data_IF_896537705438
#
_entry.id   IF_896537705438
#
_cell.length_a   1.000
_cell.length_b   1.000
_cell.length_c   1.000
_cell.angle_alpha   90.00
_cell.angle_beta   90.00
_cell.angle_gamma   90.00
#
_symmetry.space_group_name_H-M   'P 1'
#
loop_
_entity.id
_entity.type
_entity.pdbx_description
1 polymer ?
#
# COMPACT_ATOMS: atom_id res chain seq x y z
N UNK A 1 -8.31 1.67 -13.62
CA UNK A 1 -7.39 1.34 -14.46
C UNK A 1 -5.89 0.18 -12.81
N UNK A 2 -5.13 -0.27 -13.04
CA UNK A 2 -4.82 -1.40 -11.84
C UNK A 2 -3.94 -1.06 -11.39
N UNK A 3 -3.28 0.03 -10.54
CA UNK A 3 -2.33 0.69 -10.21
C UNK A 3 -1.46 -0.49 -9.01
N UNK A 4 -0.32 -0.93 -10.10
CA UNK A 4 0.66 -1.67 -9.02
C UNK A 4 0.77 -1.20 -7.07
N UNK A 5 0.30 -2.07 -6.60
CA UNK A 5 0.01 -1.93 -4.92
C UNK A 5 0.57 -3.52 -4.63
N UNK A 6 1.81 -3.26 -4.23
CA UNK A 6 3.05 -4.25 -3.43
C UNK A 6 3.63 -4.50 -3.60
N UNK A 7 4.49 -6.02 -3.86
CA UNK A 7 5.68 -6.36 -4.43
C UNK A 7 5.85 -5.29 -6.08
N UNK A 8 6.90 -4.49 -6.02
CA UNK A 8 7.16 -3.73 -7.18
C UNK A 8 7.55 -4.45 -8.70
N UNK A 9 8.30 -6.18 -8.30
CA UNK A 9 8.63 -6.99 -9.25
C UNK A 9 7.75 -8.09 -8.57
N UNK A 10 7.63 -9.13 -9.86
CA UNK A 10 6.79 -10.47 -8.96
C UNK A 10 8.22 -11.23 -8.95
N UNK A 11 7.86 -11.72 -7.25
CA UNK A 11 9.21 -12.35 -6.72
C UNK A 11 9.58 -13.73 -7.78
N UNK A 12 10.61 -13.81 -7.78
CA UNK A 12 11.33 -15.25 -8.78
C UNK A 12 10.59 -16.67 -8.45
N UNK A 13 9.96 -17.53 -8.95
CA UNK A 13 9.65 -18.96 -9.01
C UNK A 13 10.06 -19.50 -8.33
N UNK A 14 9.28 -19.95 -6.68
CA UNK A 14 9.63 -20.80 -5.69
C UNK A 14 9.98 -19.97 -4.33
N UNK A 15 10.03 -18.34 -3.89
CA UNK A 15 10.91 -17.98 -3.51
C UNK A 15 10.02 -16.86 -2.08
N UNK A 16 8.70 -16.03 -2.64
CA UNK A 16 7.94 -15.73 -2.31
C UNK A 16 6.63 -15.80 -3.12
N UNK A 17 5.41 -15.90 -2.58
CA UNK A 17 4.09 -15.76 -3.05
C UNK A 17 3.14 -14.81 -1.53
N UNK A 18 2.00 -13.76 -2.64
CA UNK A 18 1.49 -13.31 -1.94
C UNK A 18 -0.09 -13.57 -2.39
N UNK A 19 -0.56 -14.41 -1.73
CA UNK A 19 -1.73 -13.89 -2.09
C UNK A 19 -3.12 -12.61 -1.24
N UNK A 20 -3.73 -12.18 -2.55
CA UNK A 20 -4.53 -10.84 -2.19
C UNK A 20 -6.22 -11.41 -1.89
N UNK A 21 -6.47 -10.96 -0.97
CA UNK A 21 -8.30 -10.83 -0.72
C UNK A 21 -9.36 -9.86 -0.36
N UNK A 22 -10.14 -9.91 -0.77
CA UNK A 22 -10.94 -8.66 -1.11
C UNK A 22 -11.58 -8.63 -0.06
N UNK A 23 -12.19 -7.31 1.10
CA UNK A 23 -12.95 -7.20 2.07
C UNK A 23 -14.29 -7.57 1.80
N UNK A 24 -15.12 -8.17 2.67
CA UNK A 24 -16.14 -7.98 2.36
C UNK A 24 -17.19 -7.00 2.32
N UNK A 25 -18.02 -6.94 1.84
CA UNK A 25 -18.87 -5.66 1.56
C UNK A 25 -18.75 -4.67 2.71
N UNK A 26 -19.25 -5.05 3.91
CA UNK A 26 -19.82 -4.14 4.90
C UNK A 26 -17.82 -3.41 5.23
N UNK A 27 -16.65 -3.85 4.83
CA UNK A 27 -15.71 -3.48 5.48
C UNK A 27 -14.76 -2.57 4.33
N UNK A 28 -15.69 -2.58 3.19
CA UNK A 28 -14.64 -1.62 1.49
C UNK A 28 -14.26 -0.65 2.11
N UNK A 29 -15.25 0.46 3.11
CA UNK A 29 -14.82 1.73 3.04
C UNK A 29 -13.56 1.41 4.59
N UNK A 30 -13.57 0.65 4.86
CA UNK A 30 -12.04 0.73 6.11
C UNK A 30 -10.92 0.20 5.37
N UNK A 31 -11.03 -1.12 4.44
CA UNK A 31 -10.02 -2.26 4.08
C UNK A 31 -9.95 -1.82 2.87
N UNK A 32 -8.58 -2.05 2.10
CA UNK A 32 -8.59 -2.25 0.93
C UNK A 32 -8.44 -3.66 0.12
N UNK A 33 -7.57 -4.19 0.67
CA UNK A 33 -7.65 -5.72 0.47
C UNK A 33 -6.58 -5.77 1.82
N UNK A 34 -6.55 -7.32 2.16
CA UNK A 34 -5.43 -8.62 3.08
C UNK A 34 -4.42 -8.90 1.72
N UNK A 35 -3.57 -8.89 2.61
CA UNK A 35 -2.44 -9.53 2.00
C UNK A 35 -1.70 -10.81 2.53
N UNK A 36 -1.49 -11.96 2.38
CA UNK A 36 -0.93 -13.16 3.09
C UNK A 36 0.26 -13.43 2.72
N UNK A 37 1.50 -13.55 2.77
CA UNK A 37 2.32 -13.67 2.14
C UNK A 37 2.85 -15.11 3.14
N UNK A 38 3.75 -16.05 1.83
CA UNK A 38 4.44 -17.18 2.13
C UNK A 38 5.51 -16.85 1.59
N UNK A 39 6.85 -17.33 2.22
CA UNK A 39 7.94 -17.53 1.72
C UNK A 39 8.48 -19.05 2.55
N UNK A 40 10.17 -19.29 1.78
CA UNK A 40 10.67 -20.06 1.75
C UNK A 40 12.08 -19.89 0.91
N UNK A 41 13.17 -19.07 1.81
CA UNK A 41 14.52 -18.66 1.43
C UNK A 41 15.25 -19.76 1.88
N UNK A 42 16.33 -20.07 1.41
CA UNK A 42 17.48 -21.06 1.47
C UNK A 42 18.48 -20.95 2.68
N UNK A 43 18.50 -21.87 3.63
CA UNK A 43 19.32 -21.12 4.70
C UNK A 43 20.71 -20.52 4.24
N UNK A 44 20.73 -19.67 4.93
CA UNK A 44 22.34 -18.44 4.82
C UNK A 44 21.93 -17.45 3.76
N UNK A 45 20.44 -17.41 3.13
CA UNK A 45 20.13 -16.57 2.18
C UNK A 45 19.11 -15.60 2.60
N UNK A 46 19.33 -14.25 2.16
CA UNK A 46 18.43 -13.34 2.25
C UNK A 46 17.81 -13.07 1.36
N UNK A 47 16.52 -13.04 0.80
CA UNK A 47 15.51 -12.10 -0.28
C UNK A 47 15.38 -11.03 0.11
N UNK A 48 15.45 -9.48 -0.59
CA UNK A 48 15.30 -8.30 -0.82
C UNK A 48 13.63 -8.01 -1.53
N UNK A 49 12.71 -7.99 -1.07
CA UNK A 49 11.18 -7.61 -1.37
C UNK A 49 11.65 -5.97 -1.66
N UNK A 50 11.66 -5.39 -2.65
CA UNK A 50 11.18 -3.80 -2.58
C UNK A 50 9.38 -3.51 -2.75
N UNK A 51 9.67 -3.11 -2.27
CA UNK A 51 7.40 -2.92 -2.34
C UNK A 51 7.12 -1.51 -2.66
N UNK A 52 6.36 -1.18 -3.22
CA UNK A 52 5.57 0.00 -3.72
C UNK A 52 4.67 0.41 -2.76
N UNK A 53 5.17 1.30 -1.80
CA UNK A 53 4.20 1.08 -0.61
C UNK A 53 2.37 2.08 -1.31
N UNK A 54 1.70 1.27 -0.57
CA UNK A 54 0.72 2.76 -1.00
C UNK A 54 0.20 3.64 0.08
N UNK A 55 0.33 4.92 -0.15
CA UNK A 55 -0.12 5.80 0.60
C UNK A 55 -1.17 6.21 2.04
N UNK A 56 -1.23 4.76 2.59
CA UNK A 56 -2.18 4.70 3.95
C UNK A 56 -1.44 3.75 4.95
N UNK A 57 -2.04 3.40 5.95
CA UNK A 57 -1.68 2.79 6.84
C UNK A 57 -1.92 1.27 6.71
N UNK A 58 -0.96 0.18 6.95
CA UNK A 58 -0.88 -0.94 6.83
C UNK A 58 -0.66 -1.47 8.06
N UNK A 59 -1.29 -2.70 8.39
CA UNK A 59 -1.05 -3.22 9.58
C UNK A 59 -0.82 -4.75 9.23
N UNK A 60 0.37 -5.10 9.96
CA UNK A 60 1.12 -6.40 9.64
C UNK A 60 0.90 -7.32 10.80
N UNK A 61 0.91 -8.76 10.90
CA UNK A 61 0.94 -9.72 11.68
C UNK A 61 1.96 -10.24 11.55
N UNK A 62 3.01 -10.73 12.01
CA UNK A 62 4.38 -11.50 11.49
C UNK A 62 5.41 -12.09 13.10
N UNK A 63 5.15 -13.27 13.13
CA UNK A 63 5.78 -14.14 14.22
C UNK A 63 4.77 -13.49 16.17
N UNK A 64 3.93 -13.47 15.60
CA UNK A 64 2.41 -12.89 16.40
C UNK A 64 2.71 -11.58 16.79
N UNK A 65 3.50 -10.98 16.44
CA UNK A 65 3.58 -9.53 16.33
C UNK A 65 2.86 -8.80 15.44
N UNK A 66 2.03 -7.92 15.67
CA UNK A 66 1.36 -6.77 15.18
C UNK A 66 2.29 -5.70 15.38
N UNK A 67 2.05 -4.95 14.47
CA UNK A 67 2.34 -3.55 13.78
C UNK A 67 1.39 -2.94 12.87
N UNK A 68 1.51 -1.77 12.99
CA UNK A 68 0.42 -0.68 12.77
C UNK A 68 1.77 0.46 11.74
N UNK A 69 2.05 0.11 10.68
CA UNK A 69 3.00 1.29 10.12
C UNK A 69 1.78 2.44 9.25
N UNK A 70 2.65 3.32 9.40
CA UNK A 70 2.31 4.75 8.88
C UNK A 70 1.98 4.23 7.53
N UNK A 71 1.96 6.01 6.67
CA UNK A 71 2.00 5.96 5.79
C UNK A 71 3.49 6.03 5.15
N UNK A 72 3.95 5.45 3.93
CA UNK A 72 5.29 5.40 3.71
C UNK A 72 5.68 6.22 2.75
N UNK A 73 6.14 7.40 2.77
CA UNK A 73 7.04 8.25 1.84
C UNK A 73 8.18 7.88 0.71
N UNK A 74 9.07 6.55 1.72
CA UNK A 74 10.52 6.47 0.62
C UNK A 74 10.13 4.81 0.14
N UNK A 75 11.18 3.95 -0.50
CA UNK A 75 11.41 2.85 -0.90
C UNK A 75 11.28 1.74 0.37
N UNK A 76 10.41 1.12 0.17
CA UNK A 76 10.31 0.30 1.19
C UNK A 76 10.58 -1.49 0.98
N UNK A 77 12.11 -1.79 1.93
CA UNK A 77 12.30 -2.80 1.49
C UNK A 77 12.46 -3.99 2.49
N UNK A 78 11.53 -5.12 2.35
CA UNK A 78 11.50 -6.17 3.09
C UNK A 78 12.53 -7.31 3.24
N UNK A 79 13.33 -7.71 3.93
CA UNK A 79 14.00 -8.87 4.00
C UNK A 79 13.35 -10.05 4.38
N UNK A 80 13.48 -10.74 3.55
CA UNK A 80 13.17 -11.99 3.98
C UNK A 80 14.07 -13.49 4.30
N UNK A 81 14.27 -13.94 5.00
CA UNK A 81 15.12 -15.20 5.57
C UNK A 81 14.36 -16.64 6.00
N UNK A 82 14.79 -17.55 5.83
CA UNK A 82 14.45 -18.57 6.24
C UNK A 82 13.06 -19.10 5.64
N UNK A 83 12.14 -19.79 6.13
CA UNK A 83 10.34 -20.18 5.87
C UNK A 83 9.48 -19.88 6.49
N UNK A 84 8.82 -18.39 6.63
CA UNK A 84 7.37 -18.06 6.85
C UNK A 84 5.93 -17.54 6.37
N UNK A 85 5.17 -16.79 7.59
CA UNK A 85 3.89 -16.68 6.92
C UNK A 85 3.55 -15.32 7.40
N UNK A 86 3.03 -14.57 7.48
CA UNK A 86 2.21 -13.36 7.43
C UNK A 86 0.75 -12.83 7.21
N UNK A 87 0.25 -12.03 7.79
CA UNK A 87 -1.24 -11.34 7.85
C UNK A 87 -1.06 -10.15 7.27
N UNK A 88 -1.57 -9.48 6.53
CA UNK A 88 -1.51 -7.96 6.73
C UNK A 88 -2.92 -7.54 5.45
N UNK A 89 -2.71 -6.39 5.91
CA UNK A 89 -4.09 -5.32 6.16
C UNK A 89 -4.26 -3.89 5.22
N UNK A 90 -3.97 -3.99 3.76
CA UNK A 90 -3.99 -2.44 3.66
C UNK A 90 -4.87 -1.54 4.09
N UNK A 91 -5.26 -0.71 4.43
CA UNK A 91 -6.29 -0.16 5.09
C UNK A 91 -6.62 1.37 4.14
N UNK A 92 -8.00 1.23 4.31
CA UNK A 92 -8.47 2.85 3.45
C UNK A 92 -7.27 4.11 3.99
N UNK A 93 -7.66 4.92 2.95
CA UNK A 93 -6.62 6.52 3.84
C UNK A 93 -7.15 7.31 5.32
N UNK A 94 -8.82 6.68 5.14
CA UNK A 94 -9.40 7.76 6.82
C UNK A 94 -9.95 6.68 7.73
N UNK A 95 -8.87 5.25 7.44
CA UNK A 95 -9.48 4.19 8.23
C UNK A 95 -7.71 4.11 9.46
N UNK A 96 -6.80 4.68 8.67
CA UNK A 96 -5.79 4.53 9.82
C UNK A 96 -5.45 5.89 10.78
N UNK A 97 -6.24 6.98 10.46
CA UNK A 97 -6.05 7.57 12.05
C UNK A 97 -7.00 7.22 12.99
N UNK A 98 -8.30 6.73 12.79
CA UNK A 98 -9.22 6.22 13.71
C UNK A 98 -8.58 5.16 14.69
N UNK A 99 -7.33 4.10 14.15
CA UNK A 99 -7.48 2.89 15.01
C UNK A 99 -5.77 3.45 15.60
N UNK A 100 -5.14 4.84 15.06
CA UNK A 100 -3.75 4.74 15.48
C UNK A 100 -4.20 5.87 16.86
N UNK A 101 -2.64 5.24 17.75
CA UNK A 101 -2.74 5.71 19.06
C UNK A 101 -2.70 6.73 19.18
N UNK A 102 -1.46 7.59 17.85
CA UNK A 102 -0.49 9.08 17.75
C UNK A 102 -1.27 9.05 16.98
N UNK A 103 -0.86 10.56 16.52
CA UNK A 103 -0.89 11.20 15.06
C UNK A 103 -0.62 10.79 13.98
N UNK A 104 -1.03 10.52 12.97
CA UNK A 104 -0.65 9.85 11.74
C UNK A 104 0.43 10.58 11.15
N UNK A 105 0.81 11.90 11.37
CA UNK A 105 1.88 12.92 10.98
C UNK A 105 3.05 12.02 11.94
N UNK A 106 3.24 11.73 13.14
CA UNK A 106 4.44 11.16 13.62
C UNK A 106 4.67 9.49 13.18
N UNK A 107 3.40 8.80 12.31
CA UNK A 107 3.81 7.80 11.86
C UNK A 107 3.97 7.33 10.25
N UNK A 108 4.50 8.82 9.45
CA UNK A 108 5.10 8.75 8.45
C UNK A 108 6.28 8.32 8.24
N UNK A 109 6.50 7.53 7.02
CA UNK A 109 7.84 6.72 7.63
C UNK A 109 8.28 5.90 9.12
N UNK A 110 7.05 5.72 10.15
CA UNK A 110 7.00 4.86 11.16
C UNK A 110 6.05 3.73 11.41
N UNK A 111 6.15 3.23 12.69
CA UNK A 111 5.03 2.32 12.99
C UNK A 111 5.14 2.23 14.68
N UNK A 112 3.79 1.72 14.96
CA UNK A 112 3.81 1.38 16.46
C UNK A 112 2.96 0.05 16.36
N UNK A 113 3.50 -0.89 17.17
CA UNK A 113 2.71 -1.87 17.83
C UNK A 113 1.12 -1.68 18.26
N UNK A 114 1.00 -2.91 17.16
CA UNK A 114 -0.68 -2.75 16.85
C UNK A 114 -1.83 -3.13 18.10
N UNK A 115 -0.63 -3.70 19.22
CA UNK A 115 -1.62 -3.13 20.85
C UNK A 115 -2.01 -2.54 21.14
N UNK A 116 -1.03 -1.04 20.95
CA UNK A 116 -1.37 0.49 21.15
C UNK A 116 -2.72 0.86 20.29
N UNK A 117 -3.22 0.28 19.44
CA UNK A 117 -4.09 0.44 18.81
C UNK A 117 -5.57 -0.93 19.33
N UNK A 118 -5.28 -1.56 20.02
CA UNK A 118 -6.30 -2.28 20.56
C UNK A 118 -6.32 -3.49 20.14
N UNK A 119 -5.65 -4.42 18.85
CA UNK A 119 -5.27 -5.34 18.40
C UNK A 119 -4.56 -6.43 19.34
N UNK A 120 -5.17 -6.61 20.27
CA UNK A 120 -4.86 -8.19 20.81
C UNK A 120 -4.82 -9.25 21.13
N UNK A 121 -5.08 -9.49 19.38
CA UNK A 121 -5.47 -11.10 18.90
C UNK A 121 -4.16 -11.40 17.42
N UNK A 122 -3.17 -10.76 17.65
CA UNK A 122 -1.97 -10.48 17.07
C UNK A 122 -1.36 -12.19 16.87
N UNK A 123 -1.23 -12.57 17.91
CA UNK A 123 -1.15 -14.51 18.26
C UNK A 123 -2.12 -15.22 17.76
N UNK A 124 -2.96 -15.08 18.01
CA UNK A 124 -4.25 -15.45 17.28
C UNK A 124 -4.38 -15.52 15.88
N UNK A 125 -3.71 -14.83 15.22
CA UNK A 125 -4.09 -14.06 13.67
C UNK A 125 -2.67 -14.98 13.27
N UNK A 126 -1.28 -15.30 14.08
CA UNK A 126 -0.31 -16.04 13.51
C UNK A 126 -0.90 -17.31 13.64
N UNK A 127 -1.47 -18.32 14.66
CA UNK A 127 -1.59 -19.31 15.40
C UNK A 127 -2.66 -19.97 14.39
N UNK A 128 -3.92 -19.04 13.61
CA UNK A 128 -4.44 -19.43 12.04
C UNK A 128 -3.75 -19.71 11.14
N UNK A 129 -2.92 -19.14 11.03
CA UNK A 129 -1.84 -19.16 9.83
C UNK A 129 -1.07 -20.22 9.42
N UNK A 130 -0.90 -21.08 11.20
CA UNK A 130 -0.28 -22.35 10.98
C UNK A 130 -1.04 -23.32 11.62
N UNK A 131 -2.48 -22.94 11.62
CA UNK A 131 -3.06 -24.55 11.88
C UNK A 131 -3.55 -25.49 10.89
N UNK A 132 -4.33 -26.54 10.95
CA UNK A 132 -3.86 -27.39 10.23
C UNK A 132 -5.38 -27.62 9.23
N UNK A 133 -4.93 -27.98 8.20
CA UNK A 133 -6.34 -27.44 6.76
C UNK A 133 -5.29 -27.03 6.00
N UNK A 134 -6.37 -26.80 4.54
CA UNK A 134 -5.47 -25.90 3.50
C UNK A 134 -5.48 -24.51 3.82
N UNK A 135 -4.40 -24.13 2.57
CA UNK A 135 -4.44 -22.76 2.88
C UNK A 135 -5.30 -21.90 2.80
N UNK A 136 -6.56 -22.07 2.16
CA UNK A 136 -7.91 -20.65 1.66
C UNK A 136 -8.32 -20.81 3.06
N UNK A 137 -8.32 -22.05 4.29
CA UNK A 137 -8.78 -22.30 5.59
C UNK A 137 -8.42 -21.47 6.28
N UNK A 138 -7.10 -21.60 6.10
CA UNK A 138 -6.38 -20.66 7.48
C UNK A 138 -6.09 -19.36 7.02
N UNK A 139 -6.11 -18.73 5.43
CA UNK A 139 -6.31 -17.60 5.45
C UNK A 139 -7.52 -16.94 5.86
N UNK A 140 -8.85 -17.88 5.25
CA UNK A 140 -10.13 -17.48 6.22
C UNK A 140 -9.78 -17.25 7.76
N UNK A 141 -9.57 -17.98 8.27
CA UNK A 141 -9.37 -17.91 9.66
C UNK A 141 -8.76 -16.82 10.41
N UNK A 142 -7.61 -16.36 9.76
CA UNK A 142 -6.95 -15.38 9.88
C UNK A 142 -7.65 -13.74 9.98
N UNK A 143 -8.32 -14.13 8.33
CA UNK A 143 -8.78 -12.95 8.59
C UNK A 143 -10.56 -12.30 8.70
N UNK A 144 -11.15 -13.59 9.21
CA UNK A 144 -12.30 -13.30 10.21
C UNK A 144 -11.85 -12.77 11.63
N UNK A 145 -10.68 -13.17 12.10
CA UNK A 145 -10.11 -12.64 13.63
C UNK A 145 -10.08 -11.33 13.27
N UNK A 146 -9.34 -10.79 12.49
CA UNK A 146 -8.81 -9.29 11.73
C UNK A 146 -10.30 -8.71 12.23
N UNK A 147 -11.39 -9.42 11.07
CA UNK A 147 -12.48 -8.66 10.90
C UNK A 147 -13.60 -8.66 12.06
N UNK A 148 -13.36 -9.74 12.70
CA UNK A 148 -13.81 -9.52 14.01
C UNK A 148 -13.29 -8.34 15.13
N UNK A 149 -12.05 -8.13 15.41
CA UNK A 149 -11.82 -7.02 15.75
C UNK A 149 -11.94 -5.87 15.39
N UNK A 150 -11.86 -5.49 14.21
CA UNK A 150 -12.18 -4.37 13.00
C UNK A 150 -13.01 -3.71 13.60
N UNK A 151 -14.54 -4.38 13.14
CA UNK A 151 -15.86 -4.21 13.75
C UNK A 151 -16.22 -3.60 15.19
N UNK A 152 -15.41 -4.45 16.12
CA UNK A 152 -15.59 -4.22 17.49
C UNK A 152 -14.87 -2.52 17.57
N UNK A 153 -13.41 -2.63 17.15
CA UNK A 153 -13.19 -1.06 17.19
C UNK A 153 -13.23 -0.06 16.90
N UNK A 154 -14.24 -0.49 15.46
CA UNK A 154 -14.97 0.36 14.63
C UNK A 154 -16.59 0.65 14.08
N UNK A 155 -17.25 0.60 15.48
CA UNK A 155 -18.70 0.05 15.24
C UNK A 155 -19.62 0.83 14.40
N UNK A 156 -18.94 1.56 14.11
CA UNK A 156 -19.80 3.43 13.59
C UNK A 156 -18.98 3.25 12.05
N UNK A 157 -18.49 2.48 12.31
CA UNK A 157 -17.32 2.68 10.57
C UNK A 157 -16.44 3.52 10.63
N UNK A 158 -16.50 4.51 9.24
CA UNK A 158 -15.95 5.81 8.80
C UNK A 158 -16.64 6.93 9.62
N UNK A 159 -16.09 8.19 10.28
CA UNK A 159 -16.22 9.69 10.05
C UNK A 159 -17.07 10.10 8.84
N UNK A 160 -17.24 10.99 9.13
CA UNK A 160 -17.68 12.40 8.00
C UNK A 160 -16.26 12.56 6.72
N UNK A 161 -15.09 12.52 8.01
CA UNK A 161 -13.81 13.13 7.41
C UNK A 161 -13.32 12.26 6.72
N UNK A 162 -12.99 10.99 7.20
CA UNK A 162 -12.58 9.62 6.71
C UNK A 162 -13.43 9.33 5.43
N UNK A 163 -14.53 9.45 5.59
CA UNK A 163 -14.89 9.03 4.26
C UNK A 163 -15.18 9.88 3.12
N UNK A 164 -15.09 11.21 3.21
CA UNK A 164 -14.51 12.61 2.39
C UNK A 164 -13.27 12.19 1.82
N UNK A 165 -12.05 11.62 2.80
CA UNK A 165 -10.81 11.45 2.18
C UNK A 165 -10.68 10.02 1.54
N UNK A 166 -11.18 8.90 1.80
CA UNK A 166 -11.56 8.17 0.74
C UNK A 166 -12.09 8.50 -0.62
N UNK A 167 -13.18 9.03 -0.57
CA UNK A 167 -13.87 9.91 -2.04
C UNK A 167 -12.43 10.15 -2.72
N UNK A 168 -12.11 11.55 -1.81
CA UNK A 168 -11.06 11.82 -2.75
C UNK A 168 -9.97 11.14 -3.14
N UNK A 169 -9.10 10.01 -2.38
CA UNK A 169 -8.57 9.44 -3.42
C UNK A 169 -8.74 8.49 -4.25
N UNK A 170 -9.78 7.69 -4.23
CA UNK A 170 -10.61 6.97 -4.93
C UNK A 170 -10.68 7.84 -6.52
N UNK A 171 -11.14 8.97 -6.71
CA UNK A 171 -11.86 9.75 -7.27
C UNK A 171 -10.21 10.63 -8.09
N UNK A 172 -9.11 10.59 -7.44
CA UNK A 172 -7.61 10.93 -8.06
C UNK A 172 -7.40 8.94 -8.36
N UNK A 173 -7.47 8.30 -8.20
CA UNK A 173 -6.94 7.01 -8.45
C UNK A 173 -7.52 6.60 -9.85
N UNK A 174 -9.12 6.81 -9.87
CA UNK A 174 -10.31 6.86 -10.74
C UNK A 174 -9.42 7.68 -12.06
N UNK A 175 -9.04 8.80 -11.56
CA UNK A 175 -8.82 10.19 -12.95
C UNK A 175 -7.37 10.11 -13.70
N UNK A 176 -6.85 9.64 -14.83
CA UNK A 176 -5.55 9.84 -15.45
C UNK A 176 -5.59 10.97 -15.72
N UNK A 177 -4.00 10.98 -15.67
CA UNK A 177 -3.35 13.22 -15.99
C UNK A 177 -4.05 13.89 -14.50
N UNK A 178 -4.48 13.83 -13.51
CA UNK A 178 -4.50 14.61 -12.30
C UNK A 178 -3.06 15.65 -12.76
N UNK A 179 -2.96 16.47 -12.75
CA UNK A 179 -1.43 17.28 -12.69
C UNK A 179 -1.67 18.34 -11.25
N UNK A 180 -2.55 19.07 -10.88
CA UNK A 180 -2.47 19.86 -9.61
C UNK A 180 -3.26 19.92 -8.89
N UNK A 181 -2.83 20.35 -7.20
CA UNK A 181 -3.86 19.85 -6.70
C UNK A 181 -5.46 21.17 -6.65
N UNK A 182 -5.18 21.76 -7.74
CA UNK A 182 -6.37 22.59 -7.88
C UNK A 182 -7.69 21.81 -8.76
N UNK A 183 -7.19 21.31 -9.47
CA UNK A 183 -8.15 20.11 -10.63
C UNK A 183 -8.77 19.27 -8.92
N UNK A 184 -7.85 18.45 -8.31
CA UNK A 184 -8.49 18.01 -6.69
C UNK A 184 -9.79 18.68 -5.98
N UNK A 185 -9.23 19.96 -5.97
CA UNK A 185 -10.18 20.96 -5.00
C UNK A 185 -11.33 21.34 -5.87
N UNK A 186 -11.03 21.77 -7.19
CA UNK A 186 -12.46 21.79 -8.37
C UNK A 186 -13.40 20.42 -7.81
N UNK A 187 -12.68 18.86 -7.74
CA UNK A 187 -13.48 18.03 -8.21
C UNK A 187 -14.36 17.67 -6.85
N UNK A 188 -13.43 17.66 -5.82
CA UNK A 188 -14.06 17.36 -4.50
C UNK A 188 -14.97 18.32 -4.11
N UNK A 189 -15.27 19.73 -4.53
CA UNK A 189 -15.56 20.86 -3.93
C UNK A 189 -15.41 20.90 -2.66
N UNK A 190 -13.77 20.90 -2.64
CA UNK A 190 -12.96 21.21 -1.22
C UNK A 190 -12.06 22.30 -1.14
N UNK A 191 -11.91 23.36 -0.54
CA UNK A 191 -11.04 24.66 -0.48
C UNK A 191 -9.77 23.63 -0.26
N UNK A 192 -8.23 24.30 -1.02
CA UNK A 192 -7.25 23.95 -0.61
C UNK A 192 -6.48 23.58 0.64
N UNK A 193 -6.78 24.41 1.87
CA UNK A 193 -6.77 24.73 3.08
C UNK A 193 -7.45 23.41 3.46
N UNK A 194 -8.62 23.36 3.32
CA UNK A 194 -9.37 22.18 4.07
C UNK A 194 -8.57 21.03 3.63
N UNK A 195 -8.62 20.66 2.51
CA UNK A 195 -7.76 19.45 2.19
C UNK A 195 -5.99 19.47 2.54
N UNK A 196 -5.48 20.25 2.55
CA UNK A 196 -4.46 20.41 3.43
C UNK A 196 -4.94 19.36 4.74
N UNK A 197 -5.66 20.41 5.67
CA UNK A 197 -5.51 20.05 7.22
C UNK A 197 -6.42 18.69 6.98
N UNK A 198 -6.94 18.51 6.51
CA UNK A 198 -7.53 17.11 6.32
C UNK A 198 -6.93 15.85 6.05
N UNK A 199 -5.63 16.14 5.06
CA UNK A 199 -4.88 14.95 4.40
C UNK A 199 -3.71 14.66 5.50
N UNK A 200 -3.21 16.30 6.25
CA UNK A 200 -2.31 16.38 7.43
C UNK A 200 -2.40 15.26 8.18
N UNK A 201 -4.51 15.57 9.50
CA UNK A 201 -4.03 15.22 10.07
C UNK A 201 -4.82 13.52 9.72
N UNK A 202 -4.87 13.16 8.73
CA UNK A 202 -5.99 11.56 8.81
C UNK A 202 -4.45 10.64 7.59
N UNK A 203 -3.75 11.49 7.22
CA UNK A 203 -2.60 10.95 6.40
C UNK A 203 -1.20 10.96 6.22
N UNK A 204 -1.48 12.29 7.42
CA UNK A 204 0.10 12.67 7.63
C UNK A 204 0.79 12.88 6.44
N UNK A 205 0.51 12.70 5.30
CA UNK A 205 1.09 13.37 4.32
C UNK A 205 0.38 14.65 3.32
N UNK A 206 0.77 15.72 2.36
CA UNK A 206 0.44 16.52 1.48
C UNK A 206 -0.29 16.09 0.22
N UNK A 207 -1.34 17.03 -0.07
CA UNK A 207 -2.16 16.65 -1.53
C UNK A 207 -0.75 16.98 -3.24
N UNK A 208 0.47 17.48 -2.31
CA UNK A 208 1.31 17.68 -3.55
C UNK A 208 1.92 16.20 -3.52
N UNK A 209 2.13 15.76 -2.22
CA UNK A 209 2.98 14.43 -2.41
C UNK A 209 1.91 13.53 -2.62
N UNK A 210 0.96 13.30 -2.57
CA UNK A 210 -0.08 12.19 -2.92
C UNK A 210 -0.06 11.87 -4.38
N UNK A 211 -0.12 13.23 -5.37
CA UNK A 211 -0.45 13.38 -6.55
C UNK A 211 1.01 12.78 -7.43
N UNK A 212 2.10 13.45 -6.93
CA UNK A 212 3.52 13.06 -7.15
C UNK A 212 3.66 11.47 -6.87
N UNK A 213 3.05 10.75 -6.31
CA UNK A 213 3.48 9.07 -5.94
C UNK A 213 2.07 8.68 -6.67
N UNK A 214 0.65 8.93 -7.02
CA UNK A 214 0.25 9.06 -8.32
C UNK A 214 0.32 8.83 -9.60
N UNK A 215 1.24 9.66 -9.52
CA UNK A 215 1.93 10.01 -11.24
C UNK A 215 3.32 8.72 -11.58
N UNK A 216 3.94 8.61 -10.48
CA UNK A 216 4.83 7.62 -10.50
C UNK A 216 4.50 6.23 -10.33
N UNK A 217 3.11 6.08 -9.88
CA UNK A 217 2.45 4.43 -9.89
C UNK A 217 1.83 4.52 -11.55
N UNK A 218 1.08 5.65 -12.02
CA UNK A 218 1.40 5.90 -13.12
C UNK A 218 2.03 5.28 -14.47
N UNK A 219 3.23 5.84 -14.40
CA UNK A 219 4.21 5.39 -15.03
C UNK A 219 4.62 4.19 -14.71
N UNK A 220 4.70 3.73 -13.39
CA UNK A 220 5.27 2.31 -13.57
C UNK A 220 3.76 1.34 -13.90
N UNK A 221 2.75 1.58 -14.23
CA UNK A 221 1.99 0.88 -14.65
C UNK A 221 1.58 1.07 -16.47
N UNK A 222 2.05 1.93 -16.99
CA UNK A 222 2.10 1.99 -18.16
C UNK A 222 3.97 1.59 -18.76
N UNK A 223 4.71 1.35 -17.88
CA UNK A 223 6.00 1.03 -18.45
C UNK A 223 5.60 -0.49 -18.14
N UNK A 224 4.94 -0.88 -17.20
CA UNK A 224 4.58 -2.58 -17.17
C UNK A 224 3.95 -3.21 -18.18
N UNK A 225 3.44 -2.58 -19.02
CA UNK A 225 2.22 -2.82 -20.31
C UNK A 225 2.71 -3.40 -21.47
N UNK A 226 3.71 -2.90 -21.92
CA UNK A 226 4.65 -2.95 -23.05
C UNK A 226 5.95 -2.85 -23.95
N UNK A 227 6.14 -3.11 -25.05
CA UNK A 227 7.55 -2.05 -25.36
C UNK A 227 7.96 -0.88 -24.72
N UNK A 228 8.92 -0.48 -23.96
CA UNK A 228 9.20 0.60 -23.55
C UNK A 228 9.03 1.51 -23.95
N UNK A 229 8.13 2.51 -23.17
CA UNK A 229 8.06 3.84 -23.53
C UNK A 229 8.93 4.74 -23.66
N UNK A 230 8.71 5.76 -24.88
CA UNK A 230 9.56 6.63 -24.82
C UNK A 230 9.36 7.54 -23.46
N UNK A 231 10.95 7.19 -22.89
CA UNK A 231 10.53 8.05 -21.40
C UNK A 231 10.32 9.84 -21.60
N UNK A 232 10.88 10.22 -22.20
CA UNK A 232 10.60 11.75 -22.60
C UNK A 232 9.64 12.43 -22.71
N UNK A 233 8.37 11.28 -23.95
CA UNK A 233 7.15 11.32 -23.87
C UNK A 233 6.14 10.76 -22.44
N UNK A 234 6.66 10.08 -21.80
CA UNK A 234 5.93 9.65 -20.49
C UNK A 234 6.29 10.99 -19.39
N UNK A 235 7.42 11.30 -19.36
CA UNK A 235 7.70 12.36 -18.42
C UNK A 235 7.05 13.61 -18.96
N UNK A 236 6.66 14.02 -19.29
CA UNK A 236 6.24 15.07 -20.25
C UNK A 236 4.24 14.78 -20.40
N UNK A 237 4.02 14.03 -20.59
CA UNK A 237 2.35 13.60 -20.40
C UNK A 237 2.04 12.99 -18.65
N UNK A 238 2.82 12.91 -17.53
CA UNK A 238 2.47 13.30 -16.35
C UNK A 238 2.78 14.50 -16.12
N UNK A 239 3.56 15.18 -16.56
CA UNK A 239 3.40 16.36 -15.88
C UNK A 239 4.59 17.04 -15.54
N UNK A 240 5.87 16.34 -15.33
CA UNK A 240 7.08 16.57 -15.39
C UNK A 240 7.84 17.72 -16.29
N UNK A 241 8.59 18.74 -15.72
CA UNK A 241 9.51 19.59 -16.85
C UNK A 241 10.39 18.84 -17.73
N UNK A 242 10.99 17.90 -17.19
CA UNK A 242 12.17 16.93 -18.09
C UNK A 242 12.26 15.54 -17.58
N UNK A 243 12.68 14.68 -18.73
CA UNK A 243 12.96 13.43 -18.22
C UNK A 243 13.43 12.93 -17.14
N UNK A 244 14.69 14.26 -17.06
CA UNK A 244 16.07 13.55 -15.65
C UNK A 244 15.26 14.05 -14.27
N UNK A 245 14.52 14.98 -14.51
CA UNK A 245 13.40 15.23 -13.07
C UNK A 245 12.27 13.99 -12.91
N UNK A 246 12.10 13.67 -14.00
CA UNK A 246 10.52 12.18 -13.72
C UNK A 246 11.87 10.97 -13.38
N UNK A 247 12.67 10.73 -13.50
CA UNK A 247 14.06 9.70 -13.92
C UNK A 247 14.44 10.07 -11.77
N UNK A 248 14.77 10.95 -11.32
CA UNK A 248 14.98 10.86 -10.23
C UNK A 248 14.24 11.09 -9.01
N UNK A 249 12.71 11.13 -9.75
CA UNK A 249 11.40 11.14 -8.90
C UNK A 249 11.24 9.86 -8.52
N UNK A 250 11.12 8.82 -10.05
CA UNK A 250 10.72 7.74 -10.42
C UNK A 250 12.34 6.78 -9.66
N UNK A 251 13.33 6.98 -9.71
CA UNK A 251 14.32 6.30 -8.61
C UNK A 251 14.21 6.62 -6.98
N UNK A 252 14.39 7.35 -6.50
CA UNK A 252 13.86 7.79 -4.95
C UNK A 252 12.95 7.30 -5.11
N UNK A 253 11.69 6.61 -5.49
CA UNK A 253 10.40 5.99 -4.74
C UNK A 253 10.61 4.16 -5.41
N UNK A 254 11.06 3.67 -6.13
CA UNK A 254 11.15 2.46 -6.40
C UNK A 254 12.52 2.32 -6.53
N UNK A 255 14.02 2.70 -6.01
CA UNK A 255 14.80 2.57 -6.05
C UNK A 255 15.73 1.52 -7.15
N UNK A 256 15.01 2.17 -8.29
CA UNK A 256 15.63 2.00 -9.58
C UNK A 256 15.53 2.89 -10.49
N UNK A 257 16.08 3.08 -11.93
CA UNK A 257 15.68 4.24 -13.02
C UNK A 257 14.60 3.52 -13.75
N UNK A 258 13.71 4.35 -14.33
CA UNK A 258 12.66 3.75 -15.18
C UNK A 258 13.57 3.00 -16.35
N UNK A 259 14.82 3.05 -16.76
CA UNK A 259 14.73 1.98 -17.92
C UNK A 259 14.87 0.69 -17.43
N UNK A 260 15.66 0.33 -16.01
CA UNK A 260 15.63 -0.90 -15.12
C UNK A 260 14.34 -1.29 -14.99
N UNK A 261 13.70 -0.69 -14.33
CA UNK A 261 12.42 -1.27 -14.20
C UNK A 261 11.78 -1.81 -15.22
N UNK A 262 11.61 -0.81 -16.66
CA UNK A 262 11.30 -2.01 -17.66
C UNK A 262 11.78 -3.31 -18.26
N UNK A 263 13.45 -3.00 -17.72
CA UNK A 263 14.33 -4.51 -18.34
C UNK A 263 13.80 -5.83 -17.15
N UNK A 264 13.30 -5.06 -15.92
CA UNK A 264 13.23 -5.93 -15.02
C UNK A 264 11.84 -6.25 -14.88
N UNK A 265 10.79 -5.90 -15.80
CA UNK A 265 9.24 -6.42 -15.82
C UNK A 265 9.52 -7.22 -16.83
N UNK A 266 10.14 -6.91 -17.99
CA UNK A 266 10.30 -7.39 -19.41
C UNK A 266 10.75 -9.37 -18.86
N UNK A 267 11.61 -8.92 -18.02
CA UNK A 267 12.71 -10.20 -17.94
C UNK A 267 11.98 -11.53 -17.18
N UNK A 268 10.48 -10.65 -16.15
CA UNK A 268 9.75 -11.19 -15.35
C UNK A 268 8.76 -12.51 -15.84
N UNK A 269 8.60 -13.08 -16.44
CA UNK A 269 7.92 -14.34 -16.98
C UNK A 269 6.36 -14.03 -16.96
N UNK A 270 5.41 -13.02 -17.56
CA UNK A 270 4.14 -13.36 -17.13
C UNK A 270 3.21 -13.79 -16.01
N UNK A 271 3.27 -13.80 -14.98
CA UNK A 271 2.47 -14.38 -13.78
C UNK A 271 0.92 -14.04 -14.30
N UNK A 272 0.19 -15.71 -15.11
CA UNK A 272 -0.63 -15.54 -15.41
C UNK A 272 -1.41 -15.69 -13.80
#
# INVERSE_FOLDING_TARGET
MDIPRGPLLPTGEGTAHVVRCEPPEALRDLVVHYWLPTWQIPAGAIHEQRILSYPSCNLAVEDGIGTLYGPVTQLSIKRLSGAGRAFGVLLRPGTGALLSAVPISELVDGSIPAIDCGLDRAESIQAALYAEGTTGQRHRAAIKIFEDWLVRRLPDGLDQEGQLLNRICADIESTPGIQRVAQFCERSQVGERSLQRLMASRMGITPKWLLQRHRLQEAAALMGRGAGPDLARLAHALGYADQAHFTRDFAAVTGMSPGEYVRQVQASPAGN
#
